data_IF_092988171180
#
_entry.id   IF_092988171180
#
_cell.length_a   1.000
_cell.length_b   1.000
_cell.length_c   1.000
_cell.angle_alpha   90.00
_cell.angle_beta   90.00
_cell.angle_gamma   90.00
#
_symmetry.space_group_name_H-M   'P 1'
#
loop_
_entity.id
_entity.type
_entity.pdbx_description
1 polymer ?
#
# COMPACT_ATOMS: atom_id res chain seq x y z
N UNK A 1 -28.16 26.62 14.83
CA UNK A 1 -27.62 27.09 13.77
C UNK A 1 -26.33 26.81 13.56
N UNK A 2 -25.44 26.51 14.65
CA UNK A 2 -24.11 26.23 14.46
C UNK A 2 -22.68 25.62 14.23
N UNK A 3 -23.81 23.91 14.26
CA UNK A 3 -22.86 22.84 13.80
C UNK A 3 -23.09 22.87 12.54
N UNK A 4 -23.85 23.32 11.36
CA UNK A 4 -23.26 23.14 9.77
C UNK A 4 -22.34 24.04 9.50
N UNK A 5 -21.93 24.74 9.96
CA UNK A 5 -20.96 26.24 9.94
C UNK A 5 -19.74 25.32 10.49
N UNK A 6 -19.67 24.16 11.67
CA UNK A 6 -18.49 23.74 11.50
C UNK A 6 -18.19 22.81 10.69
N UNK A 7 -18.67 21.78 10.26
CA UNK A 7 -18.57 20.90 9.43
C UNK A 7 -18.77 21.63 8.11
N UNK A 8 -19.23 22.66 7.72
CA UNK A 8 -18.52 23.33 6.03
C UNK A 8 -17.22 23.71 6.03
N UNK A 9 -16.62 24.43 7.57
CA UNK A 9 -15.31 24.76 7.67
C UNK A 9 -14.21 23.67 7.75
N UNK A 10 -14.63 22.51 8.48
CA UNK A 10 -14.12 21.49 8.61
C UNK A 10 -13.98 20.85 6.84
N UNK A 11 -14.72 20.63 6.01
CA UNK A 11 -14.88 19.94 4.51
C UNK A 11 -14.16 21.09 3.98
N UNK A 12 -14.70 22.62 4.35
CA UNK A 12 -13.74 23.62 3.29
C UNK A 12 -12.37 23.19 3.42
N UNK A 13 -11.61 23.34 4.44
CA UNK A 13 -10.54 23.24 5.40
C UNK A 13 -10.04 21.82 4.30
N UNK A 14 -10.66 20.82 4.72
CA UNK A 14 -10.41 19.58 4.44
C UNK A 14 -9.96 19.37 2.30
N UNK A 15 -10.71 19.95 1.77
CA UNK A 15 -10.72 20.52 0.65
C UNK A 15 -10.13 21.54 0.23
N UNK A 16 -9.76 22.50 0.97
CA UNK A 16 -8.37 23.42 0.42
C UNK A 16 -6.95 22.93 0.72
N UNK A 17 -6.94 21.94 1.79
CA UNK A 17 -5.69 20.64 2.35
C UNK A 17 -5.31 20.35 1.24
N UNK A 18 -6.63 19.19 0.76
CA UNK A 18 -6.51 18.58 -0.29
C UNK A 18 -6.18 19.28 -1.65
N UNK A 19 -6.51 20.59 -1.86
CA UNK A 19 -6.28 20.86 -3.44
C UNK A 19 -4.42 21.67 -3.27
N UNK A 20 -4.30 21.87 -2.24
CA UNK A 20 -2.98 22.28 -1.76
C UNK A 20 -1.93 21.04 -1.93
N UNK A 21 -2.30 19.94 -1.45
CA UNK A 21 -1.65 19.00 -1.24
C UNK A 21 -1.92 18.43 -2.54
N UNK A 22 -2.60 18.16 -3.86
CA UNK A 22 -2.82 18.04 -4.77
C UNK A 22 -1.71 18.55 -5.92
N UNK A 23 -1.58 20.31 -5.74
CA UNK A 23 -0.39 20.69 -6.57
C UNK A 23 0.37 20.66 -5.76
N UNK A 24 1.32 20.79 -4.59
CA UNK A 24 2.40 20.33 -4.12
C UNK A 24 2.85 18.89 -4.85
N UNK A 25 1.94 18.12 -4.73
CA UNK A 25 2.37 16.55 -4.81
C UNK A 25 2.32 16.45 -6.45
N UNK A 26 1.32 17.32 -7.52
CA UNK A 26 1.95 17.13 -8.92
C UNK A 26 3.14 17.99 -9.77
N UNK A 27 3.71 18.75 -8.27
CA UNK A 27 5.17 19.66 -8.61
C UNK A 27 6.21 18.52 -8.34
N UNK A 28 6.15 18.20 -7.24
CA UNK A 28 7.19 17.10 -6.17
C UNK A 28 7.54 15.90 -7.19
N UNK A 29 6.27 15.65 -8.22
CA UNK A 29 5.90 14.69 -9.22
C UNK A 29 6.86 14.74 -10.55
N UNK A 30 6.54 16.21 -10.90
CA UNK A 30 7.22 16.91 -12.29
C UNK A 30 8.62 17.33 -11.79
N UNK A 31 9.29 17.49 -10.62
CA UNK A 31 10.39 17.44 -10.54
C UNK A 31 11.53 16.76 -9.88
N UNK A 32 10.72 15.34 -9.37
CA UNK A 32 11.89 14.48 -9.19
C UNK A 32 11.52 13.13 -9.62
N UNK A 33 10.71 12.84 -11.14
CA UNK A 33 9.98 11.72 -11.61
C UNK A 33 11.15 10.82 -11.69
N UNK A 34 12.38 11.30 -12.10
CA UNK A 34 13.53 10.11 -12.30
C UNK A 34 14.47 10.26 -11.28
N UNK A 35 13.89 10.60 -9.63
CA UNK A 35 14.80 10.25 -8.38
C UNK A 35 14.04 9.85 -7.62
N UNK A 36 12.07 9.03 -8.02
CA UNK A 36 11.96 8.18 -7.19
C UNK A 36 12.48 7.11 -6.91
N UNK A 37 12.50 6.60 -5.67
CA UNK A 37 13.65 5.07 -5.24
C UNK A 37 12.28 3.82 -5.53
N UNK A 38 12.84 3.16 -5.74
CA UNK A 38 12.03 1.96 -5.53
C UNK A 38 11.65 1.68 -3.83
N UNK A 39 9.90 1.48 -4.23
CA UNK A 39 9.56 0.91 -2.85
C UNK A 39 8.90 -0.38 -2.52
N UNK A 40 9.07 -1.41 -1.87
CA UNK A 40 8.79 -2.80 -1.86
C UNK A 40 7.23 -2.63 -0.52
N UNK A 41 6.37 -3.14 -0.95
CA UNK A 41 5.82 -2.98 0.15
C UNK A 41 4.75 -4.20 0.56
N UNK A 42 5.09 -4.73 2.17
CA UNK A 42 4.85 -5.66 2.42
C UNK A 42 3.42 -5.93 2.83
N UNK A 43 2.66 -6.54 2.38
CA UNK A 43 1.30 -7.04 3.19
C UNK A 43 0.92 -8.44 4.36
N UNK A 44 1.85 -8.26 5.18
CA UNK A 44 1.14 -9.66 6.11
C UNK A 44 -0.08 -9.73 6.46
N UNK A 45 -0.55 -11.44 5.91
CA UNK A 45 -1.72 -11.67 5.86
C UNK A 45 -1.90 -13.08 6.90
N UNK A 46 -3.14 -13.08 7.56
CA UNK A 46 -3.14 -14.53 8.16
C UNK A 46 -4.60 -14.23 8.42
N UNK A 47 -6.10 -15.42 7.86
CA UNK A 47 -7.22 -15.53 7.96
C UNK A 47 -8.16 -14.14 7.72
N UNK A 48 -7.48 -13.25 6.99
CA UNK A 48 -8.16 -12.03 6.68
C UNK A 48 -8.88 -11.60 5.50
N UNK A 49 -9.80 -12.56 5.29
CA UNK A 49 -11.00 -13.03 4.14
C UNK A 49 -11.73 -11.58 3.94
N UNK A 50 -12.39 -10.89 4.91
CA UNK A 50 -12.91 -9.38 4.65
C UNK A 50 -11.89 -8.35 4.41
N UNK A 51 -10.87 -8.31 4.80
CA UNK A 51 -10.20 -7.36 4.84
C UNK A 51 -9.20 -7.19 3.83
N UNK A 52 -8.38 -8.63 3.31
CA UNK A 52 -7.48 -8.66 2.13
C UNK A 52 -7.69 -7.92 0.98
N UNK A 53 -9.03 -7.78 0.46
CA UNK A 53 -9.73 -7.35 -1.26
C UNK A 53 -9.38 -5.66 -1.16
N UNK A 54 -10.10 -5.19 0.07
CA UNK A 54 -9.94 -3.60 -0.14
C UNK A 54 -8.46 -3.38 0.68
N UNK A 55 -7.59 -3.98 1.11
CA UNK A 55 -6.43 -3.81 1.51
C UNK A 55 -5.26 -3.76 -0.02
N UNK A 56 -5.78 -5.27 -0.96
CA UNK A 56 -4.63 -4.89 -1.87
C UNK A 56 -5.04 -4.06 -2.48
N UNK A 57 -6.61 -4.21 -3.03
CA UNK A 57 -6.81 -2.89 -4.03
C UNK A 57 -6.34 -1.46 -3.59
N UNK A 58 -6.24 -0.84 -2.28
CA UNK A 58 -5.87 0.59 -1.76
C UNK A 58 -4.49 0.57 -1.60
N UNK A 59 -3.38 -0.77 -2.14
CA UNK A 59 -1.79 -0.66 -2.03
C UNK A 59 -1.39 -0.25 -3.74
N UNK A 60 -2.58 -0.85 -4.10
CA UNK A 60 -2.11 -1.30 -5.76
C UNK A 60 -2.59 0.04 -6.53
N UNK A 61 -3.04 0.67 -5.77
CA UNK A 61 -4.33 2.17 -5.96
C UNK A 61 -3.32 3.41 -5.33
N UNK A 62 -2.05 3.10 -5.08
CA UNK A 62 -1.32 4.35 -4.51
C UNK A 62 -0.56 4.67 -5.44
N UNK A 63 -0.91 5.74 -6.02
CA UNK A 63 -0.23 6.90 -6.98
C UNK A 63 0.94 6.89 -5.95
N UNK A 64 1.63 6.36 -7.37
CA UNK A 64 3.22 5.80 -7.50
C UNK A 64 3.63 4.73 -8.76
N UNK A 65 4.83 4.82 -9.64
CA UNK A 65 4.90 4.40 -10.66
C UNK A 65 5.14 2.44 -10.63
N UNK A 66 4.39 2.32 -11.37
CA UNK A 66 4.48 0.98 -10.65
C UNK A 66 5.82 -0.13 -11.02
N UNK A 67 6.62 0.75 -11.92
CA UNK A 67 8.16 -0.72 -12.22
C UNK A 67 8.92 0.36 -10.91
N UNK A 68 8.72 1.52 -10.12
CA UNK A 68 8.84 1.24 -9.18
C UNK A 68 8.23 0.90 -7.64
N UNK A 69 7.37 0.39 -7.80
CA UNK A 69 6.86 0.10 -6.45
C UNK A 69 6.33 -1.80 -7.04
N UNK A 70 7.12 -2.78 -5.89
CA UNK A 70 6.92 -4.19 -5.82
C UNK A 70 5.66 -3.87 -4.00
N UNK A 71 4.75 -4.93 -4.79
CA UNK A 71 3.96 -5.37 -3.50
C UNK A 71 4.01 -7.04 -3.20
N UNK A 72 4.18 -6.92 -1.70
CA UNK A 72 4.47 -8.41 -1.17
C UNK A 72 3.48 -8.79 -0.59
N UNK A 73 2.52 -9.83 -1.09
CA UNK A 73 1.35 -10.48 -0.07
C UNK A 73 1.81 -11.57 0.29
N UNK A 74 2.28 -11.50 1.86
CA UNK A 74 2.64 -12.50 2.97
C UNK A 74 1.69 -12.94 3.50
N UNK A 75 1.09 -14.49 2.83
CA UNK A 75 0.46 -14.96 3.07
C UNK A 75 0.30 -16.13 3.90
N UNK A 76 0.54 -16.62 5.34
CA UNK A 76 0.22 -17.47 5.94
C UNK A 76 -1.04 -18.25 6.22
N UNK A 77 -2.24 -17.87 5.77
CA UNK A 77 -3.42 -18.20 5.73
C UNK A 77 -3.35 -19.94 5.51
N UNK A 78 -4.65 -20.28 5.89
CA UNK A 78 -5.16 -22.28 5.61
C UNK A 78 -6.82 -22.30 5.66
N UNK A 79 -7.18 -20.97 5.45
CA UNK A 79 -8.84 -20.51 4.81
C UNK A 79 -8.65 -20.13 3.60
N UNK A 80 -10.14 -19.59 2.88
CA UNK A 80 -10.43 -19.25 1.81
C UNK A 80 -9.42 -18.12 1.59
N UNK A 81 -8.67 -17.54 2.66
CA UNK A 81 -8.00 -16.22 2.12
C UNK A 81 -6.98 -16.06 1.08
N UNK A 82 -6.72 -17.21 1.02
CA UNK A 82 -5.12 -17.80 0.18
C UNK A 82 -5.66 -18.02 -0.71
N UNK A 83 -7.06 -18.46 -1.26
CA UNK A 83 -7.43 -18.33 -2.69
C UNK A 83 -8.10 -16.93 -3.15
N UNK A 84 -8.48 -16.28 -2.29
CA UNK A 84 -8.62 -14.75 -2.38
C UNK A 84 -7.42 -14.01 -2.79
N UNK A 85 -6.36 -14.20 -2.61
CA UNK A 85 -5.34 -13.80 -2.67
C UNK A 85 -4.64 -14.03 -3.55
N UNK A 86 -4.84 -15.41 -4.32
CA UNK A 86 -4.08 -15.42 -5.59
C UNK A 86 -5.07 -15.30 -6.46
N UNK A 87 -5.73 -15.05 -6.62
CA UNK A 87 -7.05 -14.24 -7.99
C UNK A 87 -6.27 -13.13 -7.96
N UNK A 88 -6.53 -12.39 -7.09
CA UNK A 88 -6.12 -11.13 -6.63
C UNK A 88 -4.71 -10.61 -7.12
N UNK A 89 -3.79 -11.02 -6.81
CA UNK A 89 -2.24 -11.22 -7.48
C UNK A 89 -2.68 -11.79 -8.66
N UNK A 90 -2.97 -12.70 -9.16
CA UNK A 90 -2.83 -13.13 -11.03
C UNK A 90 -3.55 -11.95 -11.25
N UNK A 91 -4.85 -11.09 -11.05
CA UNK A 91 -5.46 -10.07 -12.18
C UNK A 91 -4.69 -8.74 -11.90
N UNK A 92 -3.74 -8.46 -11.02
CA UNK A 92 -3.05 -7.42 -11.10
C UNK A 92 -1.91 -7.74 -11.46
N UNK A 93 -1.18 -8.92 -11.53
CA UNK A 93 -0.27 -9.30 -12.44
C UNK A 93 -0.51 -9.34 -14.18
N UNK A 94 -1.63 -9.73 -14.30
CA UNK A 94 -2.17 -9.23 -15.82
C UNK A 94 -2.37 -7.90 -16.36
N UNK A 95 -2.34 -6.89 -15.21
CA UNK A 95 -2.41 -5.41 -15.58
C UNK A 95 -1.44 -5.12 -15.68
N UNK A 96 -0.04 -5.60 -15.28
CA UNK A 96 1.44 -5.46 -15.18
C UNK A 96 1.48 -4.55 -13.74
N UNK A 97 1.03 -5.04 -12.89
CA UNK A 97 1.83 -4.15 -11.36
C UNK A 97 2.90 -6.03 -10.89
N UNK A 98 3.86 -5.19 -10.31
CA UNK A 98 4.79 -6.04 -9.65
C UNK A 98 4.50 -6.41 -8.22
N UNK A 99 3.47 -7.41 -8.60
CA UNK A 99 2.82 -7.92 -6.75
C UNK A 99 3.14 -9.62 -7.01
N UNK A 100 3.73 -9.69 -5.52
CA UNK A 100 3.74 -11.49 -5.47
C UNK A 100 2.89 -11.79 -4.59
N UNK A 101 2.37 -13.42 -4.37
CA UNK A 101 1.80 -13.98 -3.28
C UNK A 101 3.07 -14.58 -3.39
N UNK A 102 3.35 -14.46 -1.99
CA UNK A 102 4.37 -15.39 -1.04
C UNK A 102 3.71 -16.09 -0.11
N UNK A 103 4.15 -17.28 0.17
CA UNK A 103 3.69 -18.09 1.53
C UNK A 103 4.45 -18.74 1.85
N UNK A 104 4.18 -19.39 3.13
CA UNK A 104 4.96 -20.15 4.00
C UNK A 104 4.95 -21.77 4.27
N UNK A 105 5.63 -23.32 4.46
CA UNK A 105 4.65 -24.03 4.46
C UNK A 105 5.21 -23.93 5.90
N UNK A 106 5.98 -23.27 6.74
CA UNK A 106 5.68 -23.35 8.23
C UNK A 106 5.98 -21.78 8.55
N UNK A 107 5.08 -21.76 9.65
CA UNK A 107 4.87 -20.24 10.24
C UNK A 107 5.69 -20.41 10.96
N UNK A 108 6.97 -20.24 11.73
CA UNK A 108 7.91 -20.17 12.14
C UNK A 108 8.15 -19.00 12.55
N UNK A 109 8.18 -17.50 13.49
CA UNK A 109 8.23 -16.77 13.71
C UNK A 109 6.91 -15.78 13.43
N UNK A 110 5.75 -16.37 12.83
CA UNK A 110 4.63 -15.91 12.54
C UNK A 110 4.94 -14.23 11.51
N UNK A 111 3.96 -13.23 12.09
CA UNK A 111 4.14 -12.27 10.93
C UNK A 111 5.87 -11.43 10.99
N UNK A 112 6.52 -12.16 12.33
CA UNK A 112 7.89 -11.53 12.25
C UNK A 112 8.60 -12.63 10.94
N UNK A 113 8.42 -13.76 11.19
CA UNK A 113 8.82 -14.73 9.99
C UNK A 113 8.37 -14.61 8.61
N UNK A 114 7.11 -14.18 8.39
CA UNK A 114 6.84 -13.51 7.03
C UNK A 114 7.65 -12.29 6.54
N UNK A 115 7.47 -11.08 7.83
CA UNK A 115 8.18 -9.89 7.07
C UNK A 115 10.07 -10.74 6.89
N UNK A 116 10.62 -11.21 7.55
CA UNK A 116 11.88 -11.74 7.46
C UNK A 116 11.92 -12.28 5.83
N UNK A 117 10.94 -12.76 5.67
CA UNK A 117 10.75 -13.80 4.42
C UNK A 117 10.63 -12.87 3.44
N UNK A 118 10.05 -12.05 2.87
CA UNK A 118 9.42 -10.63 2.32
C UNK A 118 10.94 -10.03 2.00
N UNK A 119 11.67 -9.82 3.55
CA UNK A 119 12.58 -8.57 3.27
C UNK A 119 13.97 -9.55 2.18
N UNK A 120 14.04 -10.21 2.62
CA UNK A 120 14.52 -11.14 1.57
C UNK A 120 14.75 -11.23 0.18
N UNK A 121 13.36 -11.07 -0.29
CA UNK A 121 13.47 -10.90 -1.41
C UNK A 121 12.81 -9.26 -2.10
N UNK A 122 12.69 -8.63 -1.23
CA UNK A 122 12.29 -7.11 -1.75
C UNK A 122 13.18 -6.69 -2.68
N UNK A 123 12.46 -5.68 -3.49
CA UNK A 123 13.60 -5.07 -4.61
C UNK A 123 13.71 -4.03 -4.23
N UNK A 124 13.05 -3.03 -3.51
CA UNK A 124 12.85 -1.82 -3.02
C UNK A 124 14.15 -1.27 -2.17
N UNK A 125 14.03 -0.01 -2.66
CA UNK A 125 15.67 0.26 -1.64
C UNK A 125 14.61 1.16 0.01
N UNK A 126 13.60 1.35 -0.23
CA UNK A 126 12.45 2.05 0.79
C UNK A 126 11.71 0.53 1.12
N UNK A 127 11.16 0.03 2.71
CA UNK A 127 10.30 -0.70 2.56
C UNK A 127 9.05 -0.05 3.36
N UNK A 128 7.60 -0.29 2.80
CA UNK A 128 6.62 -0.21 3.50
C UNK A 128 6.00 -1.67 4.13
N UNK A 129 5.34 -1.56 5.32
CA UNK A 129 4.48 -2.57 6.05
C UNK A 129 3.21 -1.84 6.01
N UNK A 130 2.17 -2.66 5.77
CA UNK A 130 0.77 -2.11 6.04
C UNK A 130 -0.05 -3.38 6.39
N UNK A 131 -0.67 -3.40 7.86
CA UNK A 131 -1.47 -4.13 8.53
C UNK A 131 -2.37 -4.55 7.50
N UNK A 132 -3.47 -5.77 7.76
CA UNK A 132 -4.26 -5.96 6.99
C UNK A 132 -5.55 -5.14 7.54
N UNK A 133 -5.58 -4.50 8.68
CA UNK A 133 -7.08 -3.71 8.51
C UNK A 133 -6.03 -2.11 8.42
N UNK A 134 -5.02 -1.72 7.56
CA UNK A 134 -4.68 -0.35 7.79
C UNK A 134 -5.31 -0.31 5.97
N UNK A 135 -5.96 0.74 5.56
CA UNK A 135 -5.83 0.99 4.10
C UNK A 135 -5.03 2.38 3.95
N UNK A 136 -4.16 2.48 2.96
CA UNK A 136 -3.53 3.80 3.02
C UNK A 136 -3.95 4.44 1.74
N UNK A 137 -3.85 5.98 1.97
CA UNK A 137 -4.17 6.82 0.83
C UNK A 137 -3.94 6.92 -0.02
N UNK A 138 -4.17 6.89 -1.52
CA UNK A 138 -3.41 7.20 -2.47
C UNK A 138 -2.35 7.97 -2.46
N UNK A 139 -1.94 8.89 -1.92
CA UNK A 139 -1.42 9.97 -1.63
C UNK A 139 0.39 9.30 -0.54
N UNK A 140 -0.14 8.34 -0.01
CA UNK A 140 0.71 8.02 0.93
C UNK A 140 2.11 7.91 0.70
N UNK A 141 3.09 7.48 -0.06
CA UNK A 141 4.30 8.11 -0.77
C UNK A 141 4.69 8.96 -0.85
N UNK A 142 3.77 10.04 -1.07
CA UNK A 142 4.09 11.21 -1.13
C UNK A 142 4.43 12.07 -0.30
N UNK A 143 3.89 12.02 1.14
CA UNK A 143 2.92 12.55 2.21
C UNK A 143 4.75 12.64 2.99
N UNK A 144 5.47 11.75 3.07
CA UNK A 144 6.44 12.02 4.05
C UNK A 144 7.86 11.67 3.35
N UNK A 145 7.76 12.00 2.41
CA UNK A 145 9.48 11.68 1.68
C UNK A 145 10.24 13.16 2.12
N UNK A 146 9.59 14.56 2.25
CA UNK A 146 10.61 15.32 3.19
C UNK A 146 11.85 15.18 3.73
N UNK A 147 11.29 14.18 4.61
CA UNK A 147 12.07 13.96 6.18
C UNK A 147 13.08 12.42 6.13
N UNK A 148 13.81 11.98 4.83
CA UNK A 148 14.88 11.16 4.66
C UNK A 148 16.16 11.53 3.63
#
# INVERSE_FOLDING_TARGET
MNNYYMIYLFLRKVKKESSQNKEFLKRFWLTNKDTLPKVTTQLPVYNERYVVERLIHAVVNIHYPKELHEIQVLDDSQDETKDIVAALVKKYKDMEYNIKHISRENRIGFKAGALNTGLKMAEGEFLAIFDADFLPDKDFFIRPFPFL
#
